data_IF_423149796702
#
_entry.id   IF_423149796702
#
_cell.length_a   1.000
_cell.length_b   1.000
_cell.length_c   1.000
_cell.angle_alpha   90.00
_cell.angle_beta   90.00
_cell.angle_gamma   90.00
#
_symmetry.space_group_name_H-M   'P 1'
#
loop_
_entity.id
_entity.type
_entity.pdbx_description
1 polymer ?
#
# COMPACT_ATOMS: atom_id res chain seq x y z
N UNK A 1 -7.73 7.82 -24.57
CA UNK A 1 -6.80 7.70 -24.27
C UNK A 1 -6.93 6.26 -23.17
N UNK A 2 -6.25 5.40 -22.83
CA UNK A 2 -5.97 4.79 -21.57
C UNK A 2 -5.16 5.09 -20.93
N UNK A 3 -5.04 5.30 -19.28
CA UNK A 3 -4.21 5.03 -18.60
C UNK A 3 -4.66 4.23 -16.95
N UNK A 4 -3.13 3.51 -17.36
CA UNK A 4 -3.90 2.56 -15.90
C UNK A 4 -3.35 3.75 -14.73
N UNK A 5 -3.87 3.18 -13.33
CA UNK A 5 -3.14 4.27 -12.43
C UNK A 5 -2.33 3.67 -11.60
N UNK A 6 -1.77 4.75 -10.94
CA UNK A 6 -0.35 4.59 -10.19
C UNK A 6 -0.35 4.14 -9.07
N UNK A 7 -1.63 4.29 -8.74
CA UNK A 7 -1.79 3.19 -7.30
C UNK A 7 -1.77 1.95 -7.84
N UNK A 8 -2.24 1.12 -8.36
CA UNK A 8 -2.34 -0.15 -9.10
C UNK A 8 -1.33 -0.87 -8.49
N UNK A 9 -1.27 -1.96 -7.39
CA UNK A 9 0.11 -2.56 -7.37
C UNK A 9 0.49 -3.45 -8.48
N UNK A 10 -0.04 -3.26 -9.78
CA UNK A 10 0.86 -4.09 -10.39
C UNK A 10 1.59 -2.81 -11.45
N UNK A 11 3.40 -3.69 -11.82
CA UNK A 11 4.07 -2.77 -12.43
C UNK A 11 3.87 -2.99 -13.92
N UNK A 12 3.59 -1.96 -14.87
CA UNK A 12 3.53 -2.13 -16.36
C UNK A 12 4.76 -1.13 -16.74
N UNK A 13 5.69 -2.27 -17.23
CA UNK A 13 7.15 -1.84 -18.00
C UNK A 13 8.10 -0.64 -17.15
N UNK A 14 7.87 -0.90 -16.04
CA UNK A 14 8.41 0.22 -14.67
C UNK A 14 10.20 1.28 -15.17
N UNK A 15 10.89 0.26 -15.94
CA UNK A 15 12.11 1.19 -15.93
C UNK A 15 13.14 0.61 -17.24
N UNK A 16 13.48 1.48 -18.12
CA UNK A 16 14.73 1.42 -19.21
C UNK A 16 16.07 1.48 -18.65
N UNK A 17 16.10 1.43 -17.45
CA UNK A 17 16.92 2.47 -16.85
C UNK A 17 18.71 1.27 -16.65
N UNK A 18 19.89 1.51 -16.49
CA UNK A 18 21.03 1.35 -17.12
C UNK A 18 21.35 0.22 -15.81
N UNK A 19 21.92 -1.11 -16.09
CA UNK A 19 21.97 -2.17 -15.20
C UNK A 19 21.14 -3.83 -15.20
N UNK A 20 21.62 -4.54 -14.37
CA UNK A 20 20.96 -5.76 -14.48
C UNK A 20 19.50 -5.50 -13.94
N UNK A 21 18.45 -6.14 -14.14
CA UNK A 21 17.07 -6.71 -13.78
C UNK A 21 17.11 -7.17 -12.72
N UNK A 22 15.99 -6.65 -11.84
CA UNK A 22 16.80 -7.16 -10.17
C UNK A 22 15.58 -9.35 -10.82
N UNK A 23 16.29 -9.72 -9.55
CA UNK A 23 15.73 -10.86 -9.40
C UNK A 23 14.11 -11.17 -8.67
N UNK A 24 13.95 -10.20 -8.53
CA UNK A 24 12.71 -10.36 -7.23
C UNK A 24 11.26 -10.16 -8.63
N UNK A 25 10.51 -11.23 -7.76
CA UNK A 25 9.35 -11.62 -8.19
C UNK A 25 8.11 -11.01 -7.19
N UNK A 26 7.51 -10.10 -7.60
CA UNK A 26 6.40 -9.83 -6.98
C UNK A 26 5.39 -11.01 -6.41
N UNK A 27 4.97 -10.83 -5.07
CA UNK A 27 4.34 -11.97 -4.56
C UNK A 27 2.88 -11.76 -4.17
N UNK A 28 2.24 -12.00 -4.11
CA UNK A 28 0.83 -11.81 -3.62
C UNK A 28 0.01 -13.34 -2.83
N UNK A 29 -0.30 -13.01 -2.23
CA UNK A 29 -1.26 -13.62 -1.02
C UNK A 29 -3.01 -14.09 -2.20
N UNK A 30 -2.76 -15.87 -2.05
CA UNK A 30 -4.34 -15.65 -2.67
C UNK A 30 -5.65 -15.33 -2.11
N UNK A 31 -5.63 -14.39 -0.66
CA UNK A 31 -6.40 -13.86 -0.30
C UNK A 31 -6.32 -12.41 -0.82
N UNK A 32 -5.38 -11.57 -1.18
CA UNK A 32 -5.28 -10.18 -1.76
C UNK A 32 -5.84 -9.73 -2.75
N UNK A 33 -6.07 -8.34 -2.82
CA UNK A 33 -7.08 -7.94 -3.86
C UNK A 33 -6.33 -7.11 -4.99
N UNK A 34 -6.00 -7.21 -6.11
CA UNK A 34 -5.43 -7.08 -6.74
C UNK A 34 -6.27 -6.07 -7.67
N UNK A 35 -6.07 -4.54 -7.39
CA UNK A 35 -7.08 -3.25 -7.62
C UNK A 35 -7.04 -2.45 -8.68
N UNK A 36 -7.39 -3.11 -9.80
CA UNK A 36 -6.96 -2.49 -10.89
C UNK A 36 -7.83 -1.24 -11.48
N UNK A 37 -6.82 -0.45 -11.57
CA UNK A 37 -8.19 0.81 -12.41
C UNK A 37 -7.51 1.26 -13.76
N UNK A 38 -8.27 1.95 -14.61
CA UNK A 38 -8.17 2.45 -15.79
C UNK A 38 -9.19 3.77 -16.53
N UNK A 39 -8.21 4.75 -16.48
CA UNK A 39 -9.05 5.93 -16.66
C UNK A 39 -9.04 5.97 -18.24
N UNK A 40 -10.08 6.04 -18.56
CA UNK A 40 -10.52 6.17 -20.24
C UNK A 40 -10.86 7.67 -20.34
N UNK A 41 -10.22 8.36 -21.49
CA UNK A 41 -10.34 10.07 -21.92
C UNK A 41 -10.80 10.08 -22.86
N UNK A 42 -12.08 10.43 -22.99
CA UNK A 42 -12.70 10.47 -24.29
C UNK A 42 -12.88 9.67 -25.18
N UNK A 43 -12.70 8.00 -24.68
CA UNK A 43 -13.15 6.51 -25.17
C UNK A 43 -14.22 6.23 -25.16
N UNK A 44 -15.03 5.72 -25.92
CA UNK A 44 -16.04 4.96 -25.62
C UNK A 44 -15.95 3.58 -26.29
N UNK A 45 -14.98 2.63 -25.78
CA UNK A 45 -14.69 1.50 -25.58
C UNK A 45 -14.40 1.40 -24.14
N UNK A 46 -14.55 0.11 -23.79
CA UNK A 46 -13.98 -0.18 -22.29
C UNK A 46 -12.93 -0.93 -23.23
N UNK A 47 -11.74 -1.22 -21.90
CA UNK A 47 -10.52 -1.22 -22.19
C UNK A 47 -10.61 -2.64 -22.28
N UNK A 48 -9.16 -3.63 -22.94
CA UNK A 48 -9.29 -5.33 -23.25
C UNK A 48 -8.26 -5.63 -21.83
N UNK A 49 -8.54 -6.41 -20.97
CA UNK A 49 -8.22 -6.81 -19.34
C UNK A 49 -8.13 -8.11 -19.81
N UNK A 50 -6.92 -8.99 -19.63
CA UNK A 50 -6.43 -10.17 -19.53
C UNK A 50 -5.38 -10.45 -18.14
N UNK A 51 -5.31 -11.19 -18.10
CA UNK A 51 -4.69 -12.14 -16.98
C UNK A 51 -3.84 -13.49 -17.39
N UNK A 52 -2.94 -13.71 -17.84
CA UNK A 52 -2.03 -14.84 -18.34
C UNK A 52 -1.61 -15.53 -16.78
N UNK A 53 -1.67 -16.61 -17.43
CA UNK A 53 -0.99 -17.78 -16.47
C UNK A 53 0.34 -18.27 -17.26
N UNK A 54 1.79 -18.16 -16.57
CA UNK A 54 3.05 -17.87 -17.27
C UNK A 54 3.09 -19.10 -17.16
N UNK A 55 2.56 -20.43 -16.77
CA UNK A 55 3.07 -21.69 -16.44
C UNK A 55 2.35 -22.65 -17.35
N UNK A 56 0.88 -22.33 -17.57
CA UNK A 56 -0.23 -22.83 -17.87
C UNK A 56 -0.09 -22.52 -19.33
N UNK A 57 0.16 -21.54 -20.13
CA UNK A 57 0.01 -20.20 -21.32
C UNK A 57 -1.85 -20.25 -21.52
N UNK A 58 -2.86 -20.23 -20.17
CA UNK A 58 -3.77 -19.73 -19.95
C UNK A 58 -3.86 -18.23 -20.45
N UNK A 59 -5.08 -18.26 -20.89
CA UNK A 59 -5.60 -16.47 -20.80
C UNK A 59 -7.18 -16.26 -20.43
N UNK A 60 -6.86 -15.64 -19.13
CA UNK A 60 -8.56 -15.24 -18.81
C UNK A 60 -8.63 -13.92 -19.34
N UNK A 61 -9.91 -13.82 -19.51
CA UNK A 61 -10.59 -12.59 -19.27
C UNK A 61 -10.67 -12.17 -18.22
N UNK A 62 -10.99 -10.29 -18.20
CA UNK A 62 -11.34 -10.01 -16.65
C UNK A 62 -12.23 -8.99 -16.87
N UNK A 63 -13.57 -9.05 -16.33
CA UNK A 63 -14.41 -8.01 -16.83
C UNK A 63 -14.40 -6.84 -16.04
N UNK A 64 -14.54 -5.71 -16.59
CA UNK A 64 -14.40 -4.71 -15.83
C UNK A 64 -15.58 -3.62 -15.45
N UNK A 65 -15.75 -3.28 -14.37
CA UNK A 65 -16.80 -2.74 -13.89
C UNK A 65 -16.82 -0.95 -14.51
N UNK A 66 -17.63 -0.46 -14.70
CA UNK A 66 -17.21 1.00 -15.30
C UNK A 66 -18.21 2.16 -14.32
N UNK A 67 -17.32 3.29 -14.14
CA UNK A 67 -18.29 4.33 -13.35
C UNK A 67 -17.91 6.06 -13.93
N UNK A 68 -18.95 6.74 -14.21
CA UNK A 68 -18.59 7.65 -15.69
C UNK A 68 -18.53 8.72 -14.41
N UNK A 69 -16.97 9.41 -15.02
CA UNK A 69 -16.40 10.29 -13.63
C UNK A 69 -17.36 11.65 -13.54
N UNK A 70 -17.23 12.02 -15.09
CA UNK A 70 -17.91 13.30 -16.09
C UNK A 70 -18.04 13.26 -17.24
N UNK A 71 -18.44 14.02 -17.86
CA UNK A 71 -18.50 13.96 -19.69
C UNK A 71 -17.31 13.52 -20.56
N UNK A 72 -16.45 13.68 -19.78
CA UNK A 72 -14.80 13.18 -21.02
C UNK A 72 -14.23 11.61 -19.83
N UNK A 73 -14.46 11.61 -18.95
CA UNK A 73 -13.86 10.59 -18.53
C UNK A 73 -14.49 9.13 -17.62
N UNK A 74 -14.25 7.99 -18.12
CA UNK A 74 -14.63 6.91 -16.98
C UNK A 74 -13.84 6.04 -16.80
N UNK A 75 -14.05 5.82 -15.69
CA UNK A 75 -13.13 5.10 -14.51
C UNK A 75 -13.87 3.83 -15.07
N UNK A 76 -12.84 3.11 -15.48
CA UNK A 76 -12.84 1.17 -15.30
C UNK A 76 -11.90 0.73 -14.58
N UNK A 77 -12.38 -0.35 -13.75
CA UNK A 77 -11.86 -0.86 -12.36
C UNK A 77 -12.71 -2.65 -11.88
N UNK A 78 -11.86 -3.04 -11.28
CA UNK A 78 -11.81 -4.53 -11.51
C UNK A 78 -10.54 -5.20 -10.30
N UNK A 79 -11.17 -5.63 -9.31
CA UNK A 79 -10.79 -6.61 -8.39
C UNK A 79 -10.12 -7.82 -8.82
N UNK A 80 -8.84 -7.81 -9.12
CA UNK A 80 -8.79 -9.38 -9.80
C UNK A 80 -8.07 -10.27 -8.25
N UNK A 81 -9.15 -11.24 -7.77
CA UNK A 81 -8.93 -12.17 -7.16
C UNK A 81 -9.19 -13.73 -7.31
N UNK A 82 -8.96 -14.52 -6.13
CA UNK A 82 -9.36 -15.99 -6.44
C UNK A 82 -8.55 -16.65 -7.24
N UNK A 83 -7.30 -16.17 -7.70
CA UNK A 83 -6.07 -16.88 -8.36
C UNK A 83 -5.60 -17.68 -7.50
N UNK A 84 -5.08 -19.04 -8.00
CA UNK A 84 -4.32 -19.99 -7.78
C UNK A 84 -3.03 -19.88 -7.36
N UNK A 85 -2.57 -20.63 -6.40
CA UNK A 85 -0.85 -20.76 -7.18
C UNK A 85 -0.38 -20.71 -7.92
N UNK A 86 0.48 -19.83 -8.63
CA UNK A 86 1.26 -19.87 -9.86
C UNK A 86 1.79 -18.45 -10.05
N UNK A 87 2.25 -18.34 -11.15
CA UNK A 87 2.40 -17.35 -11.89
C UNK A 87 1.72 -16.24 -12.64
N UNK A 88 1.93 -15.26 -12.63
CA UNK A 88 0.33 -14.71 -13.67
C UNK A 88 1.78 -13.23 -13.96
N UNK A 89 0.76 -12.68 -15.36
CA UNK A 89 0.76 -11.35 -15.26
C UNK A 89 -0.37 -10.58 -15.92
N UNK A 90 -0.75 -9.58 -15.83
CA UNK A 90 -1.59 -8.55 -16.65
C UNK A 90 -1.72 -8.34 -17.43
N UNK A 91 -2.54 -7.69 -18.82
CA UNK A 91 -2.33 -7.59 -20.08
C UNK A 91 -3.42 -6.17 -19.89
N UNK A 92 -3.18 -5.14 -20.20
CA UNK A 92 -4.21 -4.09 -20.07
C UNK A 92 -4.36 -3.29 -21.74
N UNK A 93 -4.67 -3.78 -22.85
CA UNK A 93 -5.09 -3.08 -23.85
C UNK A 93 -3.60 -2.78 -24.33
N UNK A 94 -3.31 -4.07 -24.61
CA UNK A 94 -1.68 -4.43 -25.04
C UNK A 94 -0.72 -4.10 -24.59
N UNK A 95 -0.70 -3.39 -23.13
CA UNK A 95 0.39 -3.08 -22.56
C UNK A 95 0.57 -4.23 -21.26
N UNK A 96 1.21 -5.17 -21.30
CA UNK A 96 1.84 -6.27 -20.15
C UNK A 96 2.31 -5.85 -19.00
N UNK A 97 1.67 -6.57 -17.49
CA UNK A 97 2.63 -5.98 -16.58
C UNK A 97 4.04 -6.92 -15.98
N UNK A 98 4.55 -6.50 -15.06
CA UNK A 98 5.70 -7.44 -14.64
C UNK A 98 4.84 -9.16 -14.31
N UNK A 99 5.77 -10.16 -14.07
CA UNK A 99 4.92 -10.97 -13.75
C UNK A 99 5.31 -11.13 -12.09
N UNK A 100 3.92 -11.41 -11.58
CA UNK A 100 4.04 -11.70 -10.05
C UNK A 100 3.30 -12.90 -10.00
N UNK A 101 3.59 -13.54 -8.42
CA UNK A 101 3.88 -14.47 -8.04
C UNK A 101 2.55 -14.66 -7.12
N UNK A 102 1.43 -16.10 -6.84
CA UNK A 102 0.50 -15.93 -6.06
C UNK A 102 1.24 -17.25 -5.34
N UNK A 103 0.76 -16.93 -3.89
CA UNK A 103 1.60 -17.49 -3.00
C UNK A 103 0.67 -18.24 -1.58
N UNK A 104 0.46 -19.07 -1.18
CA UNK A 104 -0.12 -18.95 0.57
C UNK A 104 1.15 -19.11 1.16
N UNK A 105 2.25 -19.01 0.71
CA UNK A 105 3.50 -18.56 1.55
C UNK A 105 3.77 -17.11 1.74
N UNK A 106 3.64 -16.48 2.79
CA UNK A 106 3.50 -15.20 2.93
C UNK A 106 4.19 -14.53 4.02
N UNK A 107 5.28 -15.57 3.65
CA UNK A 107 6.10 -15.88 5.16
C UNK A 107 7.36 -14.64 5.26
N UNK A 108 7.95 -13.78 5.79
CA UNK A 108 8.61 -12.31 5.54
C UNK A 108 8.17 -11.12 4.70
N UNK A 109 6.99 -11.31 4.35
CA UNK A 109 6.21 -10.34 4.36
C UNK A 109 5.48 -9.49 4.58
N UNK A 110 5.22 -8.32 4.43
CA UNK A 110 3.46 -7.66 4.67
C UNK A 110 2.80 -7.07 3.68
N UNK A 111 1.29 -6.62 4.15
CA UNK A 111 0.66 -6.50 3.40
C UNK A 111 0.23 -4.77 3.67
N UNK A 112 0.73 -3.95 2.47
CA UNK A 112 0.35 -2.29 2.74
C UNK A 112 -1.00 -2.14 1.89
N UNK A 113 -1.83 -1.46 2.79
CA UNK A 113 -3.17 -1.20 2.40
C UNK A 113 -3.68 0.38 2.51
N UNK A 114 -3.81 0.89 1.62
CA UNK A 114 -3.63 2.50 1.37
C UNK A 114 -5.29 2.86 1.03
N UNK A 115 -5.36 4.40 1.32
CA UNK A 115 -6.95 4.89 0.75
C UNK A 115 -6.87 6.43 0.94
N UNK A 116 -7.55 7.36 0.70
CA UNK A 116 -8.23 8.21 1.09
C UNK A 116 -9.38 8.75 1.26
N UNK A 117 -10.14 9.46 1.97
CA UNK A 117 -11.29 9.79 2.37
C UNK A 117 -11.94 10.45 1.43
N UNK A 118 -11.67 10.90 0.14
CA UNK A 118 -12.45 11.03 -1.21
C UNK A 118 -11.44 11.37 -1.56
N UNK A 119 -12.15 11.45 -3.18
CA UNK A 119 -11.15 11.33 -3.91
C UNK A 119 -11.00 13.05 -5.06
N UNK A 120 -10.93 14.29 -4.02
CA UNK A 120 -10.03 15.29 -3.87
C UNK A 120 -8.90 15.68 -3.81
N UNK A 121 -8.44 15.12 -3.03
CA UNK A 121 -7.05 15.11 -3.02
C UNK A 121 -5.76 14.61 -4.43
N UNK A 122 -6.62 14.04 -4.97
CA UNK A 122 -5.72 12.97 -6.08
C UNK A 122 -6.37 12.76 -7.55
N UNK A 123 -5.88 13.07 -8.62
CA UNK A 123 -6.70 12.69 -9.87
C UNK A 123 -5.85 11.58 -10.68
N UNK A 124 -5.33 10.89 -10.01
CA UNK A 124 -4.11 9.72 -10.30
C UNK A 124 -4.89 8.23 -10.12
N UNK A 125 -5.60 8.28 -8.97
CA UNK A 125 -6.52 7.43 -8.56
C UNK A 125 -8.04 7.77 -7.89
N UNK A 126 -8.99 6.72 -8.10
CA UNK A 126 -10.10 6.83 -7.20
C UNK A 126 -10.33 6.37 -6.29
N UNK A 127 -10.59 6.75 -5.00
CA UNK A 127 -10.48 5.76 -3.61
C UNK A 127 -12.47 5.25 -3.39
N UNK A 128 -12.90 6.58 -3.68
CA UNK A 128 -14.29 6.25 -3.68
C UNK A 128 -15.26 6.35 -4.55
N UNK A 129 -16.01 4.60 -5.12
CA UNK A 129 -16.31 4.61 -6.66
C UNK A 129 -18.02 4.87 -5.69
N UNK A 130 -18.97 4.87 -6.65
CA UNK A 130 -20.67 4.93 -6.12
C UNK A 130 -21.21 5.45 -4.51
N UNK A 131 -20.38 6.00 -3.91
CA UNK A 131 -20.39 6.28 -2.39
C UNK A 131 -19.42 5.12 -1.60
N UNK A 132 -18.90 4.21 -2.22
CA UNK A 132 -18.06 2.69 -1.58
C UNK A 132 -16.57 3.44 -1.27
N UNK A 133 -15.38 3.20 -0.40
CA UNK A 133 -14.35 3.14 -0.53
C UNK A 133 -13.92 2.11 -1.08
N UNK A 134 -12.94 1.91 -1.38
CA UNK A 134 -12.16 1.18 -1.90
C UNK A 134 -10.72 1.14 -1.30
N UNK A 135 -10.23 0.11 -1.06
CA UNK A 135 -8.55 -0.13 -0.49
C UNK A 135 -7.74 -0.61 -1.59
N UNK A 136 -6.45 -0.26 -1.72
CA UNK A 136 -5.54 -0.68 -2.38
C UNK A 136 -5.25 -1.68 -1.63
N UNK A 137 -4.81 -2.77 -2.18
CA UNK A 137 -3.38 -4.04 -1.72
C UNK A 137 -2.39 -4.00 -2.42
N UNK A 138 -1.22 -3.81 -1.24
CA UNK A 138 -0.28 -3.40 -2.06
C UNK A 138 0.75 -4.47 -1.29
N UNK A 139 1.21 -5.85 -1.79
CA UNK A 139 2.00 -6.84 -0.75
C UNK A 139 3.79 -6.47 -1.01
N UNK A 140 4.53 -6.42 0.62
CA UNK A 140 6.06 -5.85 0.08
C UNK A 140 6.76 -6.92 0.44
N UNK A 141 7.99 -7.33 0.09
CA UNK A 141 8.93 -8.05 1.06
C UNK A 141 9.01 -7.13 1.97
N UNK A 142 10.20 -8.05 3.35
CA UNK A 142 10.17 -7.25 4.07
C UNK A 142 9.10 -6.99 5.60
N UNK A 143 9.48 -5.96 6.10
CA UNK A 143 8.21 -5.86 7.37
C UNK A 143 8.94 -5.08 8.63
N UNK A 144 8.91 -5.22 10.05
CA UNK A 144 9.17 -4.89 10.82
C UNK A 144 10.52 -5.77 11.55
N UNK A 145 11.44 -4.50 11.55
CA UNK A 145 12.46 -5.88 12.41
C UNK A 145 12.70 -4.85 13.75
N UNK A 146 12.68 -5.83 14.94
CA UNK A 146 12.53 -5.48 16.51
C UNK A 146 13.81 -4.77 16.88
N UNK A 147 15.06 -4.76 15.89
CA UNK A 147 16.33 -3.85 16.46
C UNK A 147 15.97 -2.14 15.77
N UNK A 148 14.78 -1.94 14.92
CA UNK A 148 14.92 -0.89 14.40
C UNK A 148 13.66 -0.10 15.12
N UNK A 149 13.25 -0.24 16.49
CA UNK A 149 12.32 0.82 17.06
C UNK A 149 13.44 1.63 17.66
N UNK A 150 12.01 2.80 17.72
CA UNK A 150 12.76 4.29 18.07
C UNK A 150 11.47 4.54 19.27
N UNK A 151 11.67 5.27 20.35
CA UNK A 151 11.19 5.30 21.19
C UNK A 151 11.53 7.09 21.73
N UNK A 152 10.36 7.71 21.10
CA UNK A 152 10.17 9.18 21.41
C UNK A 152 9.59 9.89 22.66
N UNK A 153 9.62 10.91 22.75
CA UNK A 153 8.95 11.19 23.94
C UNK A 153 8.33 12.47 22.98
N UNK A 154 7.09 13.64 23.26
CA UNK A 154 6.82 14.56 22.79
C UNK A 154 6.52 15.03 23.85
N UNK A 155 7.45 16.26 24.72
CA UNK A 155 7.07 16.58 25.73
C UNK A 155 7.59 18.24 26.03
N UNK A 156 6.75 19.11 26.80
CA UNK A 156 7.14 20.45 27.16
C UNK A 156 7.13 20.38 28.62
N UNK A 157 8.16 21.14 28.55
CA UNK A 157 8.88 21.43 30.74
C UNK A 157 9.22 22.84 30.26
N UNK A 158 9.17 23.57 31.80
CA UNK A 158 9.58 24.92 32.47
C UNK A 158 10.55 23.97 33.79
N UNK A 159 11.26 25.44 33.78
CA UNK A 159 12.64 24.69 34.90
C UNK A 159 11.66 26.01 36.22
N UNK A 160 11.61 25.77 37.38
CA UNK A 160 11.59 27.13 38.30
C UNK A 160 12.54 27.48 38.88
N UNK A 161 12.62 28.50 39.13
CA UNK A 161 13.26 30.00 40.16
C UNK A 161 14.32 28.85 41.00
N UNK A 162 13.80 27.92 41.64
CA UNK A 162 14.44 27.26 41.97
C UNK A 162 15.09 25.29 42.04
N UNK A 163 15.43 25.68 40.55
CA UNK A 163 15.65 24.57 39.60
C UNK A 163 15.35 23.61 39.65
N UNK A 164 13.87 23.05 39.72
CA UNK A 164 13.33 22.05 39.36
C UNK A 164 12.38 22.54 38.21
N UNK A 165 12.59 21.19 37.73
CA UNK A 165 12.07 20.41 36.38
C UNK A 165 10.36 20.21 36.67
N UNK A 166 9.98 20.92 36.01
CA UNK A 166 8.32 20.34 35.89
C UNK A 166 7.85 19.96 34.45
N UNK A 167 7.36 19.04 34.06
CA UNK A 167 6.42 18.73 33.01
C UNK A 167 5.05 19.36 32.93
N UNK A 168 4.94 19.98 31.67
CA UNK A 168 3.68 20.44 31.76
C UNK A 168 2.52 19.81 30.62
N UNK A 169 3.34 18.92 30.26
CA UNK A 169 2.42 17.14 29.16
C UNK A 169 3.99 16.49 28.31
N UNK A 170 3.81 15.48 28.75
CA UNK A 170 4.62 14.58 28.35
C UNK A 170 4.27 13.12 27.06
N UNK A 171 3.89 12.89 26.03
CA UNK A 171 3.49 11.84 25.32
C UNK A 171 4.68 10.93 24.81
N UNK A 172 4.57 9.74 25.25
CA UNK A 172 5.29 8.55 24.59
C UNK A 172 4.72 8.81 22.77
N UNK A 173 6.02 8.55 21.96
CA UNK A 173 5.72 8.00 20.41
C UNK A 173 6.94 6.54 20.39
N UNK A 174 5.83 6.11 19.97
CA UNK A 174 6.78 5.46 18.96
C UNK A 174 7.46 5.16 17.67
N UNK A 175 8.58 5.19 17.06
CA UNK A 175 8.71 5.13 15.26
C UNK A 175 9.59 3.79 14.75
N UNK A 176 8.97 3.12 14.16
CA UNK A 176 9.48 2.21 13.44
C UNK A 176 9.74 2.36 12.37
N UNK A 177 11.02 1.61 11.65
CA UNK A 177 11.57 1.75 10.51
C UNK A 177 10.77 -0.01 9.74
N UNK A 178 10.41 0.60 8.52
CA UNK A 178 9.44 -0.26 7.83
C UNK A 178 10.89 -0.39 6.73
N UNK A 179 11.32 -1.83 6.71
CA UNK A 179 12.36 -2.73 5.81
C UNK A 179 11.41 -3.07 4.11
N UNK A 180 12.27 -2.36 3.30
CA UNK A 180 11.34 -3.39 1.94
C UNK A 180 12.33 -3.63 1.10
N UNK A 181 12.52 -5.00 0.91
CA UNK A 181 13.26 -5.79 0.39
C UNK A 181 14.14 -6.88 1.12
N UNK A 182 14.55 -8.08 0.54
CA UNK A 182 14.61 -8.99 1.29
C UNK A 182 16.03 -9.28 1.19
N UNK A 183 16.98 -9.81 1.36
CA UNK A 183 18.43 -9.48 0.89
C UNK A 183 18.53 -9.88 -0.53
N UNK A 184 16.96 -10.37 -1.44
CA UNK A 184 17.49 -10.40 -3.08
C UNK A 184 16.76 -9.06 -3.07
N UNK A 185 16.64 -7.91 -2.67
CA UNK A 185 16.29 -6.51 -2.33
C UNK A 185 14.85 -6.28 -3.37
N UNK A 186 14.47 -5.43 -3.81
CA UNK A 186 13.37 -4.91 -4.66
C UNK A 186 13.74 -3.59 -5.61
N UNK A 187 12.95 -3.98 -6.68
CA UNK A 187 13.49 -2.76 -8.25
C UNK A 187 13.22 -1.52 -7.03
N UNK A 188 13.38 -0.86 -7.56
CA UNK A 188 13.21 0.76 -7.63
C UNK A 188 11.81 1.32 -7.31
N UNK A 189 11.18 0.66 -8.48
CA UNK A 189 9.68 0.81 -8.67
C UNK A 189 8.51 0.80 -7.64
N UNK A 190 9.25 -0.12 -6.47
CA UNK A 190 8.42 -0.58 -5.13
C UNK A 190 8.42 0.87 -4.18
N UNK A 191 9.85 1.26 -4.26
CA UNK A 191 9.94 2.55 -3.10
C UNK A 191 8.76 3.88 -3.68
N UNK A 192 8.90 3.85 -5.37
CA UNK A 192 7.69 5.07 -5.86
C UNK A 192 6.39 4.99 -5.40
N UNK A 193 6.00 3.37 -5.55
CA UNK A 193 4.44 3.11 -5.28
C UNK A 193 4.38 3.47 -3.66
N UNK A 194 5.66 3.00 -2.50
CA UNK A 194 5.53 3.18 -1.88
C UNK A 194 5.60 4.66 -0.65
N UNK A 195 6.21 5.36 -1.68
CA UNK A 195 6.41 6.91 -1.45
C UNK A 195 4.97 7.63 -1.55
N UNK A 196 4.33 7.21 -2.80
CA UNK A 196 3.07 7.53 -3.09
C UNK A 196 2.15 7.03 -2.34
N UNK A 197 1.96 5.50 -1.93
CA UNK A 197 0.73 5.27 -0.70
C UNK A 197 1.05 5.82 0.19
N UNK A 198 2.11 6.19 1.10
CA UNK A 198 2.21 6.83 2.50
C UNK A 198 1.49 8.78 1.86
N UNK A 199 1.52 9.01 1.05
CA UNK A 199 0.71 9.93 0.67
C UNK A 199 -0.70 10.14 1.18
N UNK A 200 -1.04 8.87 1.05
CA UNK A 200 -2.48 8.60 1.82
C UNK A 200 -2.79 8.90 2.64
N UNK A 201 -3.97 9.66 3.21
CA UNK A 201 -4.85 9.72 4.23
C UNK A 201 -4.29 8.26 5.54
N UNK A 202 -5.20 7.08 5.04
CA UNK A 202 -5.34 6.16 5.30
C UNK A 202 -4.13 5.19 4.65
N UNK A 203 -3.02 4.78 5.58
CA UNK A 203 -1.67 3.68 5.09
C UNK A 203 -1.96 2.93 6.22
N UNK A 204 -2.49 1.16 6.13
CA UNK A 204 -1.93 0.17 7.14
C UNK A 204 -1.12 -0.59 6.74
N UNK A 205 -0.31 -1.05 7.44
CA UNK A 205 0.43 -2.55 7.55
C UNK A 205 0.01 -3.59 8.56
N UNK A 206 -0.67 -5.02 7.74
CA UNK A 206 -0.99 -5.76 7.97
C UNK A 206 -2.32 -5.12 9.06
N UNK A 207 -2.96 -4.22 8.59
CA UNK A 207 -3.99 -3.83 9.49
C UNK A 207 -4.34 -2.72 10.83
N UNK A 208 -2.98 -2.42 11.14
CA UNK A 208 -2.56 -1.39 11.97
C UNK A 208 -2.28 0.05 10.83
N UNK A 209 -2.38 1.01 11.48
CA UNK A 209 -2.63 2.30 11.17
C UNK A 209 -1.04 2.77 11.26
N UNK A 210 -0.90 4.05 10.27
CA UNK A 210 0.85 4.05 10.28
C UNK A 210 0.43 5.41 9.43
N UNK A 211 1.50 6.68 10.03
CA UNK A 211 1.43 7.64 8.85
C UNK A 211 3.21 8.06 8.94
N UNK A 212 3.91 8.51 7.79
CA UNK A 212 5.28 8.94 7.67
C UNK A 212 5.53 9.69 8.69
N UNK A 213 6.59 9.83 9.22
CA UNK A 213 6.79 11.28 10.52
C UNK A 213 7.36 11.45 9.21
N UNK A 214 7.21 13.28 9.92
CA UNK A 214 7.63 14.66 9.44
C UNK A 214 7.42 14.51 7.63
N UNK A 215 8.84 14.85 6.91
CA UNK A 215 9.56 14.43 5.52
C UNK A 215 9.98 13.43 5.22
N UNK A 216 10.33 12.39 5.97
CA UNK A 216 11.12 11.47 5.80
C UNK A 216 10.54 10.51 4.38
N UNK A 217 11.97 10.33 3.65
CA UNK A 217 11.70 9.65 2.02
C UNK A 217 11.97 8.14 2.46
N UNK A 218 11.42 7.31 1.56
CA UNK A 218 12.20 5.83 1.88
C UNK A 218 13.82 5.91 0.99
N UNK A 219 14.45 5.26 2.57
CA UNK A 219 15.81 5.60 2.20
C UNK A 219 16.83 4.67 1.07
N UNK A 220 16.88 4.80 0.24
CA UNK A 220 17.53 3.53 -0.72
C UNK A 220 19.10 2.85 -0.61
N UNK A 221 19.46 1.54 0.26
CA UNK A 221 20.84 0.82 0.16
C UNK A 221 20.73 0.27 -0.83
N UNK A 222 21.68 0.42 -1.71
CA UNK A 222 22.24 -1.09 -2.28
C UNK A 222 23.23 -1.78 -1.67
N UNK A 223 22.21 -3.53 -2.45
CA UNK A 223 22.77 -4.83 -1.99
C UNK A 223 24.56 -5.11 -2.64
N UNK A 224 23.86 -4.90 -3.98
CA UNK A 224 25.14 -5.33 -4.60
C UNK A 224 25.41 -4.05 -6.09
N UNK A 225 26.46 -4.06 -6.45
CA UNK A 225 26.40 -2.92 -7.90
C UNK A 225 26.07 -3.46 -8.93
N UNK A 226 25.54 -2.62 -9.42
CA UNK A 226 25.34 -2.79 -11.14
C UNK A 226 23.81 -3.82 -11.54
N UNK A 227 23.85 -4.50 -9.87
CA UNK A 227 21.70 -5.07 -9.90
C UNK A 227 20.89 -3.94 -9.65
N UNK A 228 20.26 -3.76 -10.48
CA UNK A 228 18.97 -3.01 -10.19
C UNK A 228 17.68 -3.14 -9.10
N UNK A 229 18.31 -3.66 -7.95
CA UNK A 229 17.58 -4.00 -6.37
C UNK A 229 18.11 -3.58 -5.26
N UNK A 230 17.47 -3.19 -4.72
CA UNK A 230 17.86 -2.49 -3.79
C UNK A 230 17.01 -2.86 -1.70
N UNK A 231 17.27 -2.32 -1.05
CA UNK A 231 16.86 -2.47 0.63
C UNK A 231 16.00 -1.09 0.85
N UNK A 232 14.93 -1.05 0.61
CA UNK A 232 14.72 0.49 1.51
C UNK A 232 14.62 0.89 2.86
N UNK A 233 14.36 1.62 3.24
CA UNK A 233 13.85 1.83 4.89
C UNK A 233 12.61 2.85 4.98
N UNK A 234 12.00 3.13 5.39
CA UNK A 234 11.10 4.50 5.62
C UNK A 234 10.50 4.14 6.85
N UNK A 235 10.96 5.57 7.56
CA UNK A 235 10.75 5.87 9.17
C UNK A 235 8.94 5.92 9.23
N UNK A 236 8.34 5.22 10.10
CA UNK A 236 6.40 5.36 10.20
C UNK A 236 6.31 5.54 11.70
N UNK A 237 5.34 5.92 12.03
CA UNK A 237 4.90 6.29 13.32
C UNK A 237 3.14 5.53 13.52
N UNK A 238 3.17 4.94 15.04
CA UNK A 238 1.94 4.49 14.35
C UNK A 238 1.06 5.18 15.20
N UNK A 239 -0.59 5.37 14.33
CA UNK A 239 -1.71 5.72 14.76
C UNK A 239 -2.31 5.69 15.98
N UNK A 240 -2.27 6.34 17.48
CA UNK A 240 -3.16 6.03 18.61
C UNK A 240 -4.31 6.44 18.32
N UNK A 241 -4.72 7.62 18.15
CA UNK A 241 -5.49 8.54 18.88
C UNK A 241 -6.31 9.27 17.36
N UNK A 242 -7.91 8.50 16.96
CA UNK A 242 -8.42 8.89 16.31
C UNK A 242 -9.51 8.00 16.60
N UNK A 243 -10.94 8.59 15.53
CA UNK A 243 -12.12 8.60 15.25
C UNK A 243 -12.25 7.37 15.25
N UNK A 244 -13.27 6.71 16.53
CA UNK A 244 -13.25 5.09 16.28
C UNK A 244 -14.27 4.59 15.14
N UNK A 245 -14.93 5.18 14.83
CA UNK A 245 -16.19 4.75 13.97
C UNK A 245 -15.58 4.95 12.34
N UNK A 246 -14.61 5.41 12.27
CA UNK A 246 -13.77 5.73 10.88
C UNK A 246 -12.64 4.35 10.95
N UNK A 247 -12.08 4.52 12.14
CA UNK A 247 -11.54 2.87 12.03
C UNK A 247 -11.93 1.74 12.20
N UNK A 248 -12.55 1.44 12.57
CA UNK A 248 -13.86 0.87 12.73
C UNK A 248 -14.49 0.30 11.59
N UNK A 249 -15.30 1.28 10.45
CA UNK A 249 -15.48 1.28 9.02
C UNK A 249 -14.30 0.10 8.25
N UNK A 250 -13.14 1.27 8.38
CA UNK A 250 -12.35 1.30 7.32
C UNK A 250 -11.90 -0.24 7.54
N UNK A 251 -11.83 -0.96 8.52
CA UNK A 251 -11.49 -2.14 9.36
C UNK A 251 -12.47 -2.78 8.80
N UNK A 252 -13.47 -2.84 8.61
CA UNK A 252 -14.88 -3.36 7.85
C UNK A 252 -14.42 -3.74 7.16
N UNK A 253 -14.23 -2.35 5.81
CA UNK A 253 -14.23 -2.44 4.45
C UNK A 253 -12.69 -3.70 3.99
N UNK A 254 -11.43 -3.37 4.74
CA UNK A 254 -10.31 -4.38 4.59
C UNK A 254 -10.48 -5.52 5.42
N UNK A 255 -11.40 -5.70 6.37
CA UNK A 255 -12.20 -7.19 6.64
C UNK A 255 -12.41 -8.20 5.54
N UNK A 256 -12.23 -9.17 5.40
CA UNK A 256 -12.52 -9.76 4.00
C UNK A 256 -13.20 -11.20 5.22
N UNK A 257 -14.59 -11.86 4.21
CA UNK A 257 -15.47 -12.81 5.15
C UNK A 257 -14.52 -13.87 5.13
N UNK A 258 -13.90 -13.77 6.10
CA UNK A 258 -13.14 -14.92 6.25
C UNK A 258 -12.30 -15.46 7.42
N UNK A 259 -13.33 -16.33 8.71
CA UNK A 259 -12.94 -16.17 10.09
C UNK A 259 -11.71 -17.01 10.52
N UNK A 260 -10.87 -17.46 9.44
CA UNK A 260 -9.90 -18.29 9.91
C UNK A 260 -8.34 -18.43 9.84
N UNK A 261 -8.54 -16.64 8.99
CA UNK A 261 -6.85 -16.63 8.86
C UNK A 261 -6.53 -15.41 9.78
N UNK A 262 -5.74 -15.60 10.92
CA UNK A 262 -4.61 -14.72 11.59
C UNK A 262 -4.16 -13.40 10.83
N UNK A 263 -4.94 -12.38 11.08
CA UNK A 263 -4.78 -11.54 11.27
C UNK A 263 -4.68 -10.63 12.69
N UNK A 264 -3.45 -9.85 12.75
CA UNK A 264 -3.05 -9.66 14.36
C UNK A 264 -3.89 -8.38 14.31
N UNK A 265 -5.10 -8.43 15.24
CA UNK A 265 -6.08 -7.36 15.90
C UNK A 265 -5.11 -6.59 17.30
N UNK A 266 -4.69 -5.73 16.56
CA UNK A 266 -4.56 -4.73 17.26
C UNK A 266 -5.56 -4.93 18.96
N UNK A 267 -5.07 -5.51 20.21
CA UNK A 267 -6.45 -5.36 21.39
C UNK A 267 -6.58 -3.73 21.28
N UNK A 268 -6.05 -3.25 20.44
CA UNK A 268 -6.66 -1.71 20.63
C UNK A 268 -6.61 -0.50 22.27
N UNK A 269 -5.32 -0.09 22.78
CA UNK A 269 -5.21 0.73 23.28
C UNK A 269 -5.94 2.10 22.84
N UNK A 270 -6.53 2.22 22.09
CA UNK A 270 -7.04 3.73 21.53
C UNK A 270 -7.07 4.41 22.59
N UNK A 271 -6.99 5.94 22.59
CA UNK A 271 -6.91 6.83 23.12
C UNK A 271 -8.43 7.90 22.63
N UNK A 272 -9.14 7.76 23.13
CA UNK A 272 -10.71 8.35 22.62
C UNK A 272 -10.49 9.53 22.73
N UNK A 273 -10.80 10.34 21.85
CA UNK A 273 -10.74 11.90 22.05
C UNK A 273 -11.86 12.33 21.83
N UNK A 274 -13.07 12.37 23.05
CA UNK A 274 -14.18 12.87 23.10
C UNK A 274 -13.86 14.39 22.92
N UNK A 275 -14.48 14.93 21.57
CA UNK A 275 -14.52 16.35 21.07
C UNK A 275 -15.78 16.84 21.78
N UNK A 276 -15.25 17.55 22.99
CA UNK A 276 -16.39 18.30 23.85
C UNK A 276 -16.47 19.62 22.66
N UNK A 277 -17.59 20.01 22.74
CA UNK A 277 -17.53 21.14 22.08
C UNK A 277 -16.82 22.23 21.74
#
# INVERSE_FOLDING_TARGET
>A
MYRISSFTPLFFSPSTDVGTKSRYVQEFSTHDRIFLQVFAYNESSQPSVFVYDEISGEKFTVNMRSWKMNSEQTLYFTEITALNNGIYSVEVNGVKSEVFRITDDISGTVLLQYSNPNNKMRNDAVFWVDGMQYFFDFRIPGGFKDDDWVFGVDNEQYTTSLNDVVDIYSVDNVQKTLTVGDSRGCPVWYAELLNRSLCCSYFYVDGIRYVRVDSNVPEMNVLVEGIRSYVFKQVIRRVFSLNPTIEENNRIIMRRVDDASLRNIDSGKYKIVDYDR
#
